data_IF_102267908724
#
_entry.id   IF_102267908724
#
_cell.length_a   1.000
_cell.length_b   1.000
_cell.length_c   1.000
_cell.angle_alpha   90.00
_cell.angle_beta   90.00
_cell.angle_gamma   90.00
#
_symmetry.space_group_name_H-M   'P 1'
#
loop_
_entity.id
_entity.type
_entity.pdbx_description
1 polymer ?
#
# COMPACT_ATOMS: atom_id res chain seq x y z
N UNK A 1 1.33 -12.70 5.47
CA UNK A 1 -0.05 -12.36 4.41
C UNK A 1 -0.24 -10.71 4.92
N UNK A 2 -0.22 -10.10 3.55
CA UNK A 2 -0.07 -9.13 2.77
C UNK A 2 -1.31 -8.50 2.79
N UNK A 3 -1.82 -7.59 2.81
CA UNK A 3 -3.02 -6.67 1.75
C UNK A 3 -2.08 -5.23 1.54
N UNK A 4 -2.13 -5.33 -0.19
CA UNK A 4 -1.82 -4.19 -0.67
C UNK A 4 -2.83 -3.34 -1.01
N UNK A 5 -2.53 -2.25 -0.86
CA UNK A 5 -3.60 -0.80 -1.37
C UNK A 5 -3.00 0.44 -2.18
N UNK A 6 -3.45 -0.10 -3.56
CA UNK A 6 -3.84 0.74 -4.71
C UNK A 6 -4.36 2.12 -4.26
N UNK A 7 -3.13 3.13 -4.84
CA UNK A 7 -3.92 4.29 -4.86
C UNK A 7 -4.22 4.81 -3.54
N UNK A 8 -3.20 4.54 -2.52
CA UNK A 8 -3.26 4.73 -1.42
C UNK A 8 -3.13 6.24 -0.28
N UNK A 9 -2.75 6.85 -1.52
CA UNK A 9 -2.85 8.67 -1.27
C UNK A 9 -4.24 9.17 -1.69
N UNK A 10 -4.89 8.52 -2.63
CA UNK A 10 -6.15 9.14 -3.26
C UNK A 10 -7.40 9.30 -2.03
N UNK A 11 -8.37 9.54 -2.14
CA UNK A 11 -9.72 9.50 -1.35
C UNK A 11 -9.95 8.54 -0.67
N UNK A 12 -10.09 7.53 -1.57
CA UNK A 12 -10.83 6.28 -1.12
C UNK A 12 -9.68 4.99 -0.86
N UNK A 13 -8.45 5.16 -1.34
CA UNK A 13 -7.38 4.39 -0.82
C UNK A 13 -6.93 4.47 0.98
N UNK A 14 -6.67 6.17 0.75
CA UNK A 14 -6.58 6.82 2.27
C UNK A 14 -7.53 6.01 3.66
N UNK A 15 -8.45 5.79 3.31
CA UNK A 15 -9.80 5.32 3.85
C UNK A 15 -9.61 3.94 4.06
N UNK A 16 -9.46 3.56 3.09
CA UNK A 16 -9.09 1.83 3.29
C UNK A 16 -8.07 1.43 3.96
N UNK A 17 -6.78 1.90 3.95
CA UNK A 17 -5.75 2.19 4.48
C UNK A 17 -6.34 2.38 6.45
N UNK A 18 -6.79 3.81 6.90
CA UNK A 18 -7.24 4.05 7.60
C UNK A 18 -7.75 2.69 8.47
N UNK A 19 -8.59 2.31 7.41
CA UNK A 19 -9.71 0.99 8.34
C UNK A 19 -8.94 -0.19 8.58
N UNK A 20 -7.90 -0.42 8.07
CA UNK A 20 -7.04 -1.88 7.82
C UNK A 20 -6.03 -1.68 8.86
N UNK A 21 -5.62 -0.44 9.54
CA UNK A 21 -5.24 0.30 10.29
C UNK A 21 -5.27 -0.44 11.59
N UNK A 22 -4.44 -1.22 12.59
CA UNK A 22 -4.63 -1.60 13.71
C UNK A 22 -5.22 -3.26 13.77
N UNK A 23 -5.80 -3.75 12.59
CA UNK A 23 -6.04 -5.00 12.61
C UNK A 23 -4.70 -5.73 12.39
N UNK A 24 -4.92 -6.96 12.52
CA UNK A 24 -3.87 -7.98 12.65
C UNK A 24 -3.71 -8.62 11.09
N UNK A 25 -2.88 -8.04 10.32
CA UNK A 25 -2.65 -7.82 8.89
C UNK A 25 -1.79 -6.99 8.57
N UNK A 26 -0.90 -7.56 7.72
CA UNK A 26 0.10 -6.36 7.30
C UNK A 26 -0.45 -5.54 6.09
N UNK A 27 -0.58 -4.19 6.59
CA UNK A 27 -0.98 -3.35 5.01
C UNK A 27 0.41 -2.45 4.80
N UNK A 28 0.15 -2.94 3.60
CA UNK A 28 1.47 -1.84 2.33
C UNK A 28 0.46 -1.15 1.52
N UNK A 29 1.14 0.16 1.45
CA UNK A 29 0.68 1.06 0.86
C UNK A 29 1.55 1.80 -0.81
N UNK A 30 0.71 0.92 -2.08
CA UNK A 30 1.37 1.43 -3.03
C UNK A 30 1.59 3.34 -3.43
N UNK A 31 2.52 3.57 -3.47
CA UNK A 31 2.86 4.71 -4.07
C UNK A 31 4.27 5.08 -4.62
N UNK A 32 3.97 6.07 -5.64
CA UNK A 32 5.09 6.17 -6.68
C UNK A 32 6.15 6.88 -5.93
N UNK A 33 5.99 8.10 -4.59
CA UNK A 33 6.77 8.44 -3.88
C UNK A 33 6.26 8.22 -2.48
N UNK A 34 7.28 7.32 -1.73
CA UNK A 34 7.31 6.56 -0.79
C UNK A 34 7.29 7.37 0.38
N UNK A 35 8.62 8.31 0.18
CA UNK A 35 9.18 9.02 0.58
C UNK A 35 8.56 10.49 1.69
N UNK A 36 7.55 10.76 0.46
CA UNK A 36 6.48 11.77 0.75
C UNK A 36 5.44 11.12 1.39
N UNK A 37 5.04 9.92 1.20
CA UNK A 37 4.00 9.75 1.43
C UNK A 37 3.70 9.86 2.96
N UNK A 38 1.56 10.67 3.65
CA UNK A 38 1.91 10.27 4.81
C UNK A 38 0.98 9.38 4.96
N UNK A 39 1.20 8.58 5.80
CA UNK A 39 0.51 6.89 5.93
C UNK A 39 0.65 6.95 7.64
N UNK A 40 -0.31 5.91 8.12
CA UNK A 40 -0.80 5.84 9.57
C UNK A 40 0.03 5.00 9.77
N UNK A 41 0.37 5.13 11.01
CA UNK A 41 1.48 3.95 11.66
C UNK A 41 1.25 2.60 11.58
N UNK A 42 2.17 1.68 11.60
CA UNK A 42 2.11 0.04 11.08
C UNK A 42 1.74 0.33 9.63
N UNK A 43 1.58 1.19 8.45
CA UNK A 43 1.31 0.54 7.19
C UNK A 43 3.00 0.70 6.50
N UNK A 44 3.49 0.15 5.62
CA UNK A 44 4.47 0.23 5.21
C UNK A 44 4.37 0.76 3.05
N UNK A 45 5.24 2.08 3.06
CA UNK A 45 4.83 2.48 2.15
C UNK A 45 6.04 1.53 1.25
N UNK A 46 4.86 1.51 -0.08
CA UNK A 46 5.85 0.34 -1.48
C UNK A 46 5.82 1.38 -2.55
N UNK A 47 7.15 1.46 -2.84
CA UNK A 47 7.42 1.87 -4.28
C UNK A 47 6.75 1.06 -5.74
N UNK A 48 5.54 1.69 -6.08
CA UNK A 48 5.28 1.31 -7.53
C UNK A 48 4.81 2.12 -8.26
N UNK A 49 3.95 2.16 -10.25
CA UNK A 49 3.29 2.36 -10.46
C UNK A 49 2.63 1.42 -11.50
N UNK A 50 0.89 1.64 -11.14
CA UNK A 50 0.18 1.01 -11.94
C UNK A 50 0.43 0.71 -13.76
N UNK A 51 1.29 2.05 -13.62
CA UNK A 51 1.30 1.75 -15.57
C UNK A 51 2.68 1.11 -16.07
N UNK A 52 3.63 0.25 -14.69
CA UNK A 52 4.80 -0.13 -14.89
C UNK A 52 4.50 -1.59 -14.36
N UNK A 53 4.09 -2.79 -15.18
CA UNK A 53 3.98 -4.09 -14.61
C UNK A 53 5.49 -4.63 -13.23
N UNK A 54 6.52 -4.45 -13.90
CA UNK A 54 7.65 -5.37 -12.68
C UNK A 54 7.76 -4.06 -11.53
N UNK A 55 7.05 -3.09 -11.52
CA UNK A 55 6.99 -2.43 -10.46
C UNK A 55 5.89 -3.01 -9.11
N UNK A 56 4.60 -3.35 -10.34
CA UNK A 56 3.71 -3.94 -9.61
C UNK A 56 4.07 -5.40 -9.20
N UNK A 57 4.49 -6.40 -10.00
CA UNK A 57 4.85 -7.54 -9.67
C UNK A 57 6.25 -7.30 -8.56
N UNK A 58 6.90 -6.59 -8.23
CA UNK A 58 7.98 -5.99 -7.25
C UNK A 58 6.97 -5.99 -5.87
N UNK A 59 6.08 -5.29 -6.27
CA UNK A 59 5.27 -4.77 -4.82
C UNK A 59 4.18 -5.79 -4.46
N UNK A 60 3.91 -6.60 -4.93
CA UNK A 60 2.71 -8.11 -5.04
C UNK A 60 3.68 -9.05 -4.37
N UNK A 61 4.94 -9.05 -3.91
CA UNK A 61 5.46 -10.26 -3.46
C UNK A 61 4.82 -10.49 -2.21
N UNK A 62 4.83 -11.15 -1.72
CA UNK A 62 3.89 -11.81 -0.34
C UNK A 62 2.75 -11.58 -0.08
N UNK A 63 1.70 -11.14 -1.14
CA UNK A 63 0.25 -10.44 -0.91
C UNK A 63 -0.46 -11.67 -1.05
N UNK A 64 -1.69 -11.11 -0.33
CA UNK A 64 -2.30 -12.45 -0.19
C UNK A 64 -3.96 -12.14 -0.14
N UNK A 65 -4.95 -11.74 -0.54
CA UNK A 65 -6.11 -11.62 -0.02
C UNK A 65 -7.00 -12.07 1.07
#
# INVERSE_FOLDING_TARGET
>A
MAILVTGSTGTIGSQVVAHLQGRNVEVRALTRSPETAQLPLGVKAVRGDLADPDSLRSALEGVTT
#
